data_IF_672870529052
#
_entry.id   IF_672870529052
#
_cell.length_a   1.000
_cell.length_b   1.000
_cell.length_c   1.000
_cell.angle_alpha   90.00
_cell.angle_beta   90.00
_cell.angle_gamma   90.00
#
_symmetry.space_group_name_H-M   'P 1'
#
loop_
_entity.id
_entity.type
_entity.pdbx_description
1 polymer ?
#
# COMPACT_ATOMS: atom_id res chain seq x y z
N UNK A 1 -17.89 2.02 -69.56
CA UNK A 1 -16.23 1.27 -69.31
C UNK A 1 -15.69 2.01 -67.97
N UNK A 2 -16.47 1.56 -66.91
CA UNK A 2 -17.06 0.24 -65.98
C UNK A 2 -15.57 0.46 -65.21
N UNK A 3 -15.39 0.93 -64.08
CA UNK A 3 -15.06 0.48 -62.99
C UNK A 3 -15.67 -0.32 -62.13
N UNK A 4 -15.37 -1.68 -62.47
CA UNK A 4 -16.06 -2.75 -61.55
C UNK A 4 -15.61 -3.06 -60.21
N UNK A 5 -16.56 -2.70 -59.27
CA UNK A 5 -16.57 -3.16 -57.78
C UNK A 5 -15.86 -4.24 -57.16
N UNK A 6 -15.15 -4.69 -57.30
CA UNK A 6 -14.82 -5.79 -55.63
C UNK A 6 -15.81 -6.00 -54.97
N UNK A 7 -16.62 -6.74 -55.09
CA UNK A 7 -18.03 -7.45 -53.82
C UNK A 7 -17.15 -8.44 -53.40
N UNK A 8 -16.43 -7.62 -52.10
CA UNK A 8 -15.78 -8.85 -50.85
C UNK A 8 -17.29 -9.17 -50.31
N UNK A 9 -17.34 -10.70 -50.71
CA UNK A 9 -18.71 -11.58 -49.79
C UNK A 9 -18.11 -12.19 -48.98
N UNK A 10 -18.28 -11.81 -47.51
CA UNK A 10 -18.46 -12.18 -46.35
C UNK A 10 -19.24 -13.26 -46.14
N UNK A 11 -18.72 -14.45 -45.76
CA UNK A 11 -19.86 -15.42 -45.48
C UNK A 11 -20.62 -15.32 -44.21
N UNK A 12 -21.61 -15.45 -43.85
CA UNK A 12 -22.24 -15.13 -42.64
C UNK A 12 -21.66 -16.17 -41.22
N UNK A 13 -21.09 -16.03 -40.34
CA UNK A 13 -19.97 -16.47 -39.20
C UNK A 13 -21.76 -17.22 -38.32
N UNK A 14 -21.80 -18.58 -38.48
CA UNK A 14 -22.37 -19.25 -37.57
C UNK A 14 -22.32 -18.81 -35.88
N UNK A 15 -24.02 -18.64 -35.66
CA UNK A 15 -23.56 -18.04 -34.17
C UNK A 15 -23.99 -19.41 -33.65
N UNK A 16 -23.33 -20.39 -32.63
CA UNK A 16 -23.86 -21.37 -31.60
C UNK A 16 -22.77 -21.43 -30.84
N UNK A 17 -23.33 -21.84 -29.40
CA UNK A 17 -24.12 -21.21 -28.38
C UNK A 17 -23.78 -21.00 -27.57
N UNK A 18 -25.07 -20.55 -26.99
CA UNK A 18 -25.17 -19.61 -25.71
C UNK A 18 -24.46 -20.07 -24.30
N UNK A 19 -24.20 -20.03 -23.36
CA UNK A 19 -23.05 -20.39 -22.19
C UNK A 19 -22.41 -19.73 -21.49
N UNK A 20 -21.97 -18.89 -20.00
CA UNK A 20 -22.66 -18.52 -19.39
C UNK A 20 -22.19 -17.15 -19.00
N UNK A 21 -22.94 -16.59 -18.37
CA UNK A 21 -22.37 -15.12 -17.34
C UNK A 21 -21.70 -15.94 -15.86
N UNK A 22 -20.65 -15.82 -16.14
CA UNK A 22 -19.98 -15.63 -14.72
C UNK A 22 -19.84 -14.27 -14.18
N UNK A 23 -21.26 -13.69 -14.17
CA UNK A 23 -20.83 -12.44 -12.94
C UNK A 23 -21.07 -13.09 -11.60
N UNK A 24 -20.44 -12.47 -10.87
CA UNK A 24 -20.70 -12.89 -9.15
C UNK A 24 -21.97 -12.94 -8.80
N UNK A 25 -22.64 -14.09 -8.71
CA UNK A 25 -24.03 -14.22 -7.91
C UNK A 25 -24.05 -13.52 -6.64
N UNK A 26 -25.15 -12.25 -6.17
CA UNK A 26 -25.14 -11.89 -5.15
C UNK A 26 -24.74 -13.05 -3.79
N UNK A 27 -25.52 -14.09 -4.16
CA UNK A 27 -25.01 -15.58 -3.18
C UNK A 27 -23.98 -16.34 -2.79
N UNK A 28 -23.12 -15.82 -3.62
CA UNK A 28 -21.76 -16.57 -3.72
C UNK A 28 -20.58 -15.42 -2.60
N UNK A 29 -21.23 -14.29 -2.48
CA UNK A 29 -20.39 -13.20 -1.43
C UNK A 29 -21.55 -13.23 -0.02
N UNK A 30 -22.55 -13.63 0.28
CA UNK A 30 -23.44 -14.14 1.09
C UNK A 30 -22.43 -15.25 1.97
N UNK A 31 -22.03 -16.18 0.66
CA UNK A 31 -21.39 -17.69 0.82
C UNK A 31 -20.12 -17.21 1.54
N UNK A 32 -19.48 -16.37 1.09
CA UNK A 32 -17.65 -15.80 1.39
C UNK A 32 -18.45 -15.36 3.03
N UNK A 33 -19.36 -14.03 3.11
CA UNK A 33 -19.53 -13.35 4.63
C UNK A 33 -19.67 -14.20 5.65
N UNK A 34 -20.79 -15.87 5.55
CA UNK A 34 -21.13 -16.59 6.73
C UNK A 34 -19.83 -17.39 6.74
N UNK A 35 -18.89 -17.50 5.97
CA UNK A 35 -17.92 -18.81 5.95
C UNK A 35 -17.02 -17.59 6.77
N UNK A 36 -17.03 -16.00 7.76
CA UNK A 36 -15.33 -16.01 7.70
C UNK A 36 -16.19 -15.34 9.32
N UNK A 37 -17.63 -15.44 9.60
CA UNK A 37 -17.95 -15.59 10.47
C UNK A 37 -17.84 -16.75 11.42
N UNK A 38 -17.58 -17.63 10.67
CA UNK A 38 -17.89 -19.50 11.23
C UNK A 38 -16.37 -19.61 11.99
N UNK A 39 -15.25 -18.95 11.33
CA UNK A 39 -13.55 -18.95 11.22
C UNK A 39 -12.97 -17.98 13.06
N UNK A 40 -14.01 -17.66 13.84
CA UNK A 40 -13.93 -16.21 14.90
C UNK A 40 -13.69 -16.83 16.23
N UNK A 41 -14.28 -18.13 16.19
CA UNK A 41 -14.70 -19.09 17.09
C UNK A 41 -13.40 -20.35 17.64
N UNK A 42 -12.97 -20.27 16.54
CA UNK A 42 -11.58 -21.42 16.96
C UNK A 42 -10.77 -20.76 17.78
N UNK A 43 -10.17 -20.54 19.01
CA UNK A 43 -8.87 -19.99 19.72
C UNK A 43 -8.72 -21.61 20.56
N UNK A 44 -7.59 -22.60 20.61
CA UNK A 44 -7.25 -22.61 21.94
C UNK A 44 -5.90 -21.72 21.78
N UNK A 45 -5.89 -21.09 23.60
CA UNK A 45 -4.92 -20.32 23.66
C UNK A 45 -3.88 -22.27 24.58
N UNK A 46 -2.71 -22.12 23.95
CA UNK A 46 -1.85 -23.11 24.73
C UNK A 46 -1.32 -21.92 25.97
N UNK A 47 -1.77 -22.56 27.15
CA UNK A 47 -1.12 -22.37 28.71
C UNK A 47 -0.72 -23.70 28.66
N UNK A 48 0.34 -23.62 29.35
CA UNK A 48 1.49 -24.84 29.57
C UNK A 48 2.38 -24.01 30.64
N UNK A 49 1.52 -24.28 32.25
CA UNK A 49 2.63 -23.73 33.41
C UNK A 49 3.89 -24.52 33.68
N UNK A 50 4.82 -23.88 34.05
CA UNK A 50 5.91 -24.82 35.26
C UNK A 50 6.30 -23.74 36.21
N UNK A 51 5.72 -23.70 37.26
CA UNK A 51 6.25 -23.83 38.98
C UNK A 51 7.04 -24.52 39.03
N UNK A 52 8.53 -24.57 39.29
CA UNK A 52 8.66 -25.55 40.32
C UNK A 52 9.63 -24.37 41.18
N UNK A 53 9.40 -24.90 42.56
CA UNK A 53 9.86 -24.24 43.86
C UNK A 53 11.82 -24.56 44.39
N UNK A 54 12.18 -23.68 44.58
CA UNK A 54 13.74 -23.89 45.04
C UNK A 54 14.61 -22.30 45.83
N UNK A 55 14.45 -22.52 47.08
CA UNK A 55 15.76 -21.61 47.65
C UNK A 55 15.29 -20.12 47.33
N UNK A 56 15.13 -19.17 48.55
CA UNK A 56 15.63 -17.77 48.76
C UNK A 56 17.29 -18.17 49.77
N UNK A 57 18.19 -17.95 49.25
CA UNK A 57 19.14 -17.97 50.21
C UNK A 57 20.11 -16.32 49.74
N UNK A 58 19.81 -15.08 50.53
CA UNK A 58 20.14 -13.75 50.63
C UNK A 58 21.37 -13.81 50.83
N UNK A 59 22.72 -13.52 49.70
CA UNK A 59 23.40 -12.39 49.64
C UNK A 59 23.63 -12.16 48.44
N UNK A 60 23.34 -10.28 48.27
CA UNK A 60 23.94 -10.26 47.48
C UNK A 60 25.41 -9.56 47.43
N UNK A 61 26.52 -9.12 46.20
CA UNK A 61 26.38 -8.02 46.17
C UNK A 61 26.33 -7.78 44.55
N UNK A 62 25.26 -7.14 43.85
CA UNK A 62 25.16 -6.40 42.89
C UNK A 62 25.99 -7.02 41.59
N UNK A 63 25.13 -7.84 41.09
CA UNK A 63 25.14 -8.52 39.62
C UNK A 63 24.25 -7.97 39.13
N UNK A 64 23.86 -6.69 38.86
CA UNK A 64 22.63 -6.52 37.50
C UNK A 64 22.28 -6.95 36.95
N UNK A 65 20.90 -7.51 36.58
CA UNK A 65 20.22 -8.80 35.61
C UNK A 65 20.68 -7.93 34.59
N UNK A 66 21.09 -9.34 33.96
CA UNK A 66 21.56 -8.93 32.36
C UNK A 66 19.76 -9.54 32.24
N UNK A 67 19.28 -7.89 31.52
CA UNK A 67 18.09 -7.70 31.12
C UNK A 67 18.16 -8.74 29.33
N UNK A 68 17.66 -9.91 28.73
CA UNK A 68 18.13 -10.51 27.91
C UNK A 68 17.73 -8.86 26.85
N UNK A 69 19.28 -8.93 26.31
CA UNK A 69 19.05 -7.90 24.80
C UNK A 69 18.35 -9.29 23.94
N UNK A 70 16.79 -9.04 23.70
CA UNK A 70 16.24 -8.96 23.01
C UNK A 70 16.79 -8.31 22.03
N UNK A 71 17.98 -8.60 21.03
CA UNK A 71 18.11 -8.62 19.50
C UNK A 71 16.60 -8.56 19.12
N UNK A 72 15.52 -7.93 19.59
CA UNK A 72 14.83 -7.44 18.21
C UNK A 72 16.05 -7.00 16.80
N UNK A 73 15.30 -8.28 15.94
CA UNK A 73 16.25 -7.90 14.63
C UNK A 73 15.53 -6.56 14.39
N UNK A 74 16.05 -6.18 13.81
CA UNK A 74 15.62 -4.74 13.31
C UNK A 74 14.15 -4.58 12.22
N UNK A 75 13.22 -4.82 12.95
CA UNK A 75 12.02 -4.93 11.99
C UNK A 75 11.53 -3.59 12.20
N UNK A 76 11.24 -2.78 11.65
CA UNK A 76 11.22 -1.22 11.50
C UNK A 76 9.81 -1.15 11.24
N UNK A 77 9.08 -0.53 12.85
CA UNK A 77 7.64 -0.70 12.77
C UNK A 77 7.25 -0.24 11.75
N UNK A 78 5.80 -0.49 11.21
CA UNK A 78 4.93 0.26 10.23
C UNK A 78 4.73 1.61 10.57
N UNK A 79 5.17 2.18 11.61
CA UNK A 79 5.01 3.70 12.07
C UNK A 79 6.42 4.11 11.26
N UNK A 80 7.35 3.62 11.87
CA UNK A 80 8.61 3.93 11.65
C UNK A 80 8.86 4.00 9.27
N UNK A 81 8.09 3.11 9.52
CA UNK A 81 8.34 2.76 7.49
C UNK A 81 7.43 4.35 7.21
N UNK A 82 6.12 4.06 7.48
CA UNK A 82 5.39 5.36 7.46
C UNK A 82 5.83 6.77 7.37
N UNK A 83 6.28 6.94 8.27
CA UNK A 83 7.47 8.00 8.70
C UNK A 83 8.59 8.71 7.37
N UNK A 84 9.33 7.19 7.38
CA UNK A 84 10.48 7.16 6.17
C UNK A 84 10.17 7.54 5.01
N UNK A 85 8.74 6.93 5.09
CA UNK A 85 8.11 7.35 3.51
C UNK A 85 7.44 8.64 3.26
N UNK A 86 7.06 8.97 4.06
CA UNK A 86 6.41 10.31 4.24
C UNK A 86 7.24 11.33 4.23
N UNK A 87 8.25 11.18 4.50
CA UNK A 87 9.43 12.01 4.80
C UNK A 87 10.24 12.16 2.98
N UNK A 88 10.64 10.87 2.69
CA UNK A 88 10.76 10.91 1.19
C UNK A 88 9.81 11.34 0.26
N UNK A 89 8.58 11.60 0.59
CA UNK A 89 7.84 12.11 -0.43
C UNK A 89 7.32 13.62 -0.10
N UNK A 90 8.08 14.29 1.10
CA UNK A 90 8.02 15.50 0.86
C UNK A 90 9.43 16.16 0.52
N UNK A 91 10.29 14.89 0.06
CA UNK A 91 11.81 15.67 0.39
C UNK A 91 11.58 15.79 -1.50
N UNK A 92 10.84 14.52 -2.55
CA UNK A 92 10.28 14.77 -3.86
C UNK A 92 9.56 15.57 -3.95
N UNK A 93 8.45 15.92 -3.14
CA UNK A 93 7.70 17.25 -3.51
C UNK A 93 8.47 18.66 -3.21
N UNK A 94 9.43 19.06 -2.43
CA UNK A 94 10.48 20.03 -2.35
C UNK A 94 11.18 20.10 -3.52
N UNK A 95 11.62 19.24 -4.14
CA UNK A 95 12.62 19.05 -5.07
C UNK A 95 11.60 19.32 -6.35
N UNK A 96 10.62 19.07 -6.24
CA UNK A 96 9.51 19.33 -7.77
C UNK A 96 9.04 20.77 -7.84
N UNK A 97 8.69 21.50 -6.58
CA UNK A 97 8.51 23.06 -6.29
C UNK A 97 9.55 23.43 -6.64
N UNK A 98 10.56 23.28 -6.30
CA UNK A 98 11.98 23.78 -7.15
C UNK A 98 12.41 23.48 -8.50
N UNK A 99 12.31 22.27 -9.14
CA UNK A 99 12.31 22.53 -10.37
C UNK A 99 11.46 23.17 -11.20
N UNK A 100 9.86 23.31 -10.71
CA UNK A 100 8.51 24.46 -11.15
C UNK A 100 9.30 26.24 -11.11
N UNK A 101 10.06 26.32 -10.32
CA UNK A 101 10.19 27.79 -10.09
C UNK A 101 11.60 27.56 -11.01
N UNK A 102 12.56 26.82 -11.41
CA UNK A 102 13.59 26.76 -12.45
C UNK A 102 13.04 27.15 -13.73
N UNK A 103 13.66 28.63 -14.71
CA UNK A 103 12.74 28.34 -15.86
C UNK A 103 13.56 27.94 -16.75
N UNK A 104 14.68 27.29 -16.29
CA UNK A 104 16.13 26.46 -16.97
C UNK A 104 15.36 24.73 -17.14
N UNK A 105 14.95 24.09 -16.46
CA UNK A 105 14.45 23.12 -16.23
C UNK A 105 12.99 22.78 -17.43
N UNK A 106 12.85 22.21 -18.37
CA UNK A 106 12.11 22.05 -19.11
C UNK A 106 11.22 20.50 -18.43
N UNK A 107 9.88 21.06 -18.31
CA UNK A 107 8.84 19.88 -17.70
C UNK A 107 8.79 18.69 -18.36
N UNK A 108 9.44 18.44 -19.49
CA UNK A 108 9.89 16.39 -20.05
C UNK A 108 11.12 16.42 -19.05
N UNK A 109 11.88 17.33 -18.90
CA UNK A 109 12.88 16.98 -17.53
C UNK A 109 12.69 16.14 -16.14
N UNK A 110 11.17 16.69 -16.05
CA UNK A 110 10.43 16.36 -14.66
C UNK A 110 9.84 15.22 -14.77
N UNK A 111 9.62 14.54 -15.73
CA UNK A 111 8.88 13.03 -15.69
C UNK A 111 9.60 12.40 -14.82
N UNK A 112 10.74 11.80 -14.59
CA UNK A 112 11.50 10.73 -13.69
C UNK A 112 11.13 11.40 -12.37
N UNK A 113 10.76 12.80 -12.20
CA UNK A 113 10.56 13.45 -10.70
C UNK A 113 8.89 12.91 -10.71
N UNK A 114 8.12 12.83 -10.90
CA UNK A 114 7.00 12.99 -10.95
C UNK A 114 6.80 10.86 -10.96
N UNK A 115 7.34 10.31 -11.86
CA UNK A 115 7.59 9.02 -11.43
C UNK A 115 7.91 8.47 -9.84
N UNK A 116 8.62 9.52 -9.81
CA UNK A 116 9.52 8.77 -8.06
C UNK A 116 8.30 9.04 -6.77
N UNK A 117 7.84 10.58 -7.32
CA UNK A 117 6.53 10.51 -6.61
C UNK A 117 5.22 9.57 -6.39
N UNK A 118 4.81 9.40 -7.52
CA UNK A 118 3.94 8.31 -7.47
C UNK A 118 4.41 7.05 -7.02
N UNK A 119 5.57 6.43 -7.22
CA UNK A 119 5.96 5.65 -6.08
C UNK A 119 6.07 5.54 -5.01
N UNK A 120 6.76 6.53 -4.26
CA UNK A 120 6.72 6.83 -2.91
C UNK A 120 4.98 6.93 -2.42
N UNK A 121 4.23 7.82 -2.68
CA UNK A 121 2.88 7.69 -2.40
C UNK A 121 2.22 6.36 -2.07
N UNK A 122 2.49 5.53 -3.49
CA UNK A 122 1.96 4.16 -3.89
C UNK A 122 2.71 3.02 -2.61
N UNK A 123 4.32 3.57 -2.20
CA UNK A 123 4.96 2.86 -0.89
C UNK A 123 3.73 3.30 0.69
N UNK A 124 3.76 4.79 0.63
CA UNK A 124 3.05 5.35 1.76
C UNK A 124 1.71 4.97 2.15
N UNK A 125 0.80 4.53 0.89
CA UNK A 125 -0.44 3.58 1.50
C UNK A 125 -0.33 2.67 1.78
N UNK A 126 0.74 1.57 1.69
CA UNK A 126 0.75 0.60 2.31
C UNK A 126 1.03 0.41 3.70
N UNK A 127 1.91 1.53 3.90
CA UNK A 127 2.01 1.53 5.30
C UNK A 127 0.53 2.16 5.89
N UNK A 128 0.40 3.39 5.16
CA UNK A 128 -0.68 3.95 6.14
C UNK A 128 -2.09 2.92 6.33
N UNK A 129 -1.88 1.87 5.78
CA UNK A 129 -3.33 0.54 6.03
C UNK A 129 -3.01 -0.30 6.90
N UNK A 130 -1.53 -0.13 7.28
CA UNK A 130 -0.61 -0.88 8.20
C UNK A 130 -0.77 -0.23 9.88
N UNK A 131 -1.04 0.83 9.75
CA UNK A 131 -1.38 1.81 10.88
C UNK A 131 -2.62 1.51 11.43
N UNK A 132 -3.14 2.23 12.86
CA UNK A 132 -4.03 1.83 13.93
C UNK A 132 -5.10 3.46 13.34
N UNK A 133 -6.12 2.70 13.09
CA UNK A 133 -7.22 4.15 12.31
C UNK A 133 -6.86 5.43 13.63
N UNK A 134 -6.63 4.75 14.39
CA UNK A 134 -6.57 6.57 15.77
C UNK A 134 -5.05 6.96 15.68
N UNK A 135 -4.15 6.61 14.95
CA UNK A 135 -2.34 6.72 14.78
C UNK A 135 -2.47 8.13 13.81
N UNK A 136 -1.85 9.41 14.92
CA UNK A 136 -2.04 10.26 13.83
C UNK A 136 -1.31 10.60 12.85
N UNK A 137 -0.11 9.96 12.70
CA UNK A 137 0.51 9.81 11.39
C UNK A 137 -0.38 9.26 9.93
N UNK A 138 -1.12 8.74 10.53
CA UNK A 138 -2.25 8.18 9.40
C UNK A 138 -2.80 9.60 8.37
N UNK A 139 -2.99 10.72 9.22
CA UNK A 139 -3.54 11.61 8.75
C UNK A 139 -2.78 11.82 7.98
N UNK A 140 -1.39 12.45 8.76
CA UNK A 140 -0.38 13.21 7.64
C UNK A 140 -0.06 12.48 6.58
N UNK A 141 0.14 11.29 6.03
CA UNK A 141 -0.08 10.33 5.65
C UNK A 141 -0.95 10.39 4.12
N UNK A 142 -2.19 10.86 4.74
CA UNK A 142 -3.40 10.90 3.89
C UNK A 142 -3.48 12.19 3.35
N UNK A 143 -2.80 13.25 3.87
CA UNK A 143 -2.94 14.93 3.28
C UNK A 143 -1.69 14.74 2.11
N UNK A 144 -0.40 13.99 2.83
CA UNK A 144 0.36 14.33 1.66
C UNK A 144 0.71 13.36 0.68
N UNK A 145 -0.63 12.69 0.53
CA UNK A 145 -0.66 11.54 -0.21
C UNK A 145 -1.78 12.51 -1.19
N UNK A 146 -2.76 12.88 -1.04
CA UNK A 146 -3.54 14.00 -1.36
C UNK A 146 -2.86 14.42 -2.40
N UNK A 147 -2.30 15.31 -1.60
CA UNK A 147 -1.70 16.86 -2.10
C UNK A 147 -1.04 16.24 -3.16
N UNK A 148 0.12 15.33 -3.15
CA UNK A 148 0.93 14.72 -4.16
C UNK A 148 0.36 14.12 -5.24
N UNK A 149 -0.67 13.17 -4.95
CA UNK A 149 -1.90 13.16 -6.20
C UNK A 149 -1.96 14.45 -6.68
N UNK A 150 -2.41 15.18 -6.28
CA UNK A 150 -3.30 16.51 -7.13
C UNK A 150 -2.02 17.25 -7.93
N UNK A 151 -0.68 17.04 -7.05
CA UNK A 151 0.18 17.77 -8.11
C UNK A 151 0.71 17.09 -9.29
N UNK A 152 0.60 15.64 -9.16
CA UNK A 152 0.51 14.50 -10.57
C UNK A 152 -0.49 15.18 -11.59
N UNK A 153 -1.21 15.11 -10.95
CA UNK A 153 -2.42 15.52 -11.76
C UNK A 153 -2.50 17.19 -12.62
N UNK A 154 -2.41 17.71 -12.28
CA UNK A 154 -1.49 19.05 -13.10
C UNK A 154 -0.99 18.48 -13.38
N UNK A 155 0.31 18.42 -13.16
CA UNK A 155 0.90 18.00 -14.29
C UNK A 155 1.16 17.49 -15.26
N UNK A 156 0.08 16.26 -15.32
CA UNK A 156 -0.51 15.26 -16.65
C UNK A 156 -1.45 16.04 -17.00
N UNK A 157 -2.51 16.99 -17.20
CA UNK A 157 -2.72 18.09 -17.63
C UNK A 157 -1.99 19.23 -17.99
N UNK A 158 -0.64 19.59 -17.83
CA UNK A 158 0.06 20.55 -18.57
C UNK A 158 0.02 21.90 -17.76
N UNK A 159 -0.79 21.73 -16.19
CA UNK A 159 -1.24 23.01 -15.69
C UNK A 159 0.42 24.19 -15.56
N UNK A 160 1.42 23.62 -15.46
CA UNK A 160 2.75 24.31 -15.51
C UNK A 160 3.38 24.60 -17.04
N UNK A 161 2.51 24.95 -17.73
CA UNK A 161 2.96 25.50 -19.31
C UNK A 161 2.34 26.44 -19.69
#
# INVERSE_FOLDING_TARGET
MDVKEIGVKIPPLAFGPKGGKEGPDGADFQKALQKAHSHLDGSPASSAAAEDAGGIDLLEPLAFPLVPAILGEGGSSPRSQGLQATERTLDLLEQYRKALSNPGVSLKKMGPLVQALRHEVQEMGQWTDRLAPSDPLRKIMNEVGILTNVEMEKFNRGDYV
#
